data_IF_572942819098
#
_entry.id   IF_572942819098
#
_cell.length_a   1.000
_cell.length_b   1.000
_cell.length_c   1.000
_cell.angle_alpha   90.00
_cell.angle_beta   90.00
_cell.angle_gamma   90.00
#
_symmetry.space_group_name_H-M   'P 1'
#
loop_
_entity.id
_entity.type
_entity.pdbx_description
1 polymer ?
#
# COMPACT_ATOMS: atom_id res chain seq x y z
N UNK A 1 1.68 -13.03 17.57
CA UNK A 1 1.57 -12.67 16.42
C UNK A 1 1.86 -12.47 15.40
N UNK A 2 1.14 -12.57 14.74
CA UNK A 2 2.03 -12.16 13.70
C UNK A 2 1.58 -11.09 13.38
N UNK A 3 2.32 -10.02 12.88
CA UNK A 3 2.33 -9.07 11.83
C UNK A 3 2.31 -9.29 11.24
N UNK A 4 0.77 -8.69 10.56
CA UNK A 4 0.72 -8.79 9.04
C UNK A 4 1.49 -7.95 8.45
N UNK A 5 2.36 -8.50 7.47
CA UNK A 5 2.94 -7.65 6.43
C UNK A 5 2.21 -7.33 5.10
N UNK A 6 1.79 -6.31 4.89
CA UNK A 6 1.37 -5.98 3.75
C UNK A 6 2.05 -5.41 2.90
N UNK A 7 2.03 -5.96 2.06
CA UNK A 7 2.70 -5.71 0.45
C UNK A 7 1.77 -4.44 -0.46
N UNK A 8 2.17 -4.13 -1.39
CA UNK A 8 1.64 -3.54 -2.71
C UNK A 8 0.43 -4.51 -3.18
N UNK A 9 0.92 -5.63 -3.09
CA UNK A 9 -0.12 -6.52 -3.87
C UNK A 9 -1.28 -6.63 -2.61
N UNK A 10 -0.56 -7.30 -1.61
CA UNK A 10 -2.04 -7.43 -0.83
C UNK A 10 -2.68 -5.77 -1.02
N UNK A 11 -2.05 -4.77 -0.43
CA UNK A 11 -3.49 -3.85 -0.81
C UNK A 11 -3.83 -3.53 -2.03
N UNK A 12 -3.15 -3.92 -3.05
CA UNK A 12 -4.22 -3.94 -4.08
C UNK A 12 -5.56 -5.16 -3.71
N UNK A 13 -5.22 -6.45 -3.53
CA UNK A 13 -6.77 -7.28 -3.38
C UNK A 13 -7.16 -7.30 -2.09
N UNK A 14 -6.87 -6.60 -1.35
CA UNK A 14 -7.73 -5.74 0.09
C UNK A 14 -8.53 -4.80 -0.45
N UNK A 15 -7.91 -3.78 -0.81
CA UNK A 15 -8.74 -2.81 -1.20
C UNK A 15 -9.82 -2.45 -2.59
N UNK A 16 -9.15 -3.60 -3.65
CA UNK A 16 -9.53 -4.00 -4.74
C UNK A 16 -9.02 -2.88 -5.52
N UNK A 17 -8.15 -2.25 -5.22
CA UNK A 17 -8.02 -0.99 -6.28
C UNK A 17 -6.58 -1.32 -7.26
N UNK A 18 -6.59 -1.09 -8.16
CA UNK A 18 -5.59 -1.62 -9.29
C UNK A 18 -4.49 -1.25 -8.85
N UNK A 19 -3.28 -1.88 -9.20
CA UNK A 19 -1.93 -1.82 -8.69
C UNK A 19 -1.85 -0.74 -9.02
N UNK A 20 -1.96 0.91 -10.32
CA UNK A 20 -1.14 1.55 -10.66
C UNK A 20 -1.52 2.77 -9.70
N UNK A 21 -3.27 2.25 -8.86
CA UNK A 21 -3.13 3.47 -7.64
C UNK A 21 -2.75 3.30 -6.96
N UNK A 22 -1.93 2.64 -6.50
CA UNK A 22 -1.32 1.58 -5.44
C UNK A 22 -0.38 2.56 -5.20
N UNK A 23 0.66 2.54 -6.93
CA UNK A 23 2.00 2.70 -7.05
C UNK A 23 1.80 4.21 -7.26
N UNK A 24 0.85 5.18 -7.55
CA UNK A 24 0.86 6.61 -7.53
C UNK A 24 0.48 7.06 -6.33
N UNK A 25 -0.12 6.18 -5.11
CA UNK A 25 0.16 6.58 -3.66
C UNK A 25 1.00 6.59 -2.98
N UNK A 26 2.17 5.14 -3.65
CA UNK A 26 3.48 5.21 -2.88
C UNK A 26 4.13 6.81 -3.51
N UNK A 27 4.27 6.60 -4.99
CA UNK A 27 5.40 7.23 -5.37
C UNK A 27 4.60 8.96 -5.13
N UNK A 28 3.68 9.81 -4.42
CA UNK A 28 3.42 10.34 -3.91
C UNK A 28 4.25 10.78 -2.42
N UNK A 29 4.01 9.68 -1.87
CA UNK A 29 4.03 9.51 -0.29
C UNK A 29 3.01 9.64 0.24
N UNK A 30 2.07 9.61 0.01
CA UNK A 30 0.77 9.53 0.98
C UNK A 30 0.49 8.18 1.37
N UNK A 31 1.52 6.85 1.15
CA UNK A 31 1.02 5.36 1.77
C UNK A 31 1.78 5.27 2.44
N UNK A 32 1.49 5.17 3.89
CA UNK A 32 2.46 5.12 5.21
C UNK A 32 3.33 3.93 4.89
N UNK A 33 4.87 3.86 4.94
CA UNK A 33 5.52 2.93 4.58
C UNK A 33 5.92 2.36 6.71
N UNK A 34 5.72 1.00 6.64
CA UNK A 34 6.42 0.27 7.80
C UNK A 34 8.15 0.25 7.38
N UNK A 35 8.40 -0.48 6.25
CA UNK A 35 9.66 -0.72 6.17
C UNK A 35 10.09 -0.32 4.54
N UNK A 36 11.17 0.38 4.39
CA UNK A 36 11.67 0.67 3.21
C UNK A 36 12.30 -0.81 2.54
N UNK A 37 12.36 -0.80 1.35
CA UNK A 37 13.03 -1.75 0.65
C UNK A 37 14.20 -1.67 1.34
N UNK A 38 15.37 -2.80 1.31
CA UNK A 38 16.16 -3.21 1.52
C UNK A 38 17.29 -3.14 0.49
N UNK A 39 16.76 -3.12 -0.64
CA UNK A 39 17.66 -4.13 -1.94
C UNK A 39 16.77 -4.50 -2.64
N UNK A 40 17.47 -4.97 -4.23
CA UNK A 40 16.64 -5.17 -4.91
C UNK A 40 15.99 -6.19 -4.34
N UNK A 41 15.02 -6.73 -4.67
CA UNK A 41 14.17 -8.82 -3.96
C UNK A 41 13.25 -8.51 -3.05
N UNK A 42 13.52 -7.15 -2.33
CA UNK A 42 13.40 -7.16 -1.13
C UNK A 42 11.75 -6.05 -1.32
N UNK A 43 10.51 -6.37 -1.20
CA UNK A 43 9.24 -6.00 -1.16
C UNK A 43 9.09 -4.66 -0.25
N UNK A 44 8.53 -3.67 -0.30
CA UNK A 44 8.15 -2.46 0.30
C UNK A 44 7.25 -3.13 1.59
N UNK A 45 6.79 -2.80 2.81
CA UNK A 45 6.13 -3.62 3.69
C UNK A 45 5.36 -1.89 4.11
N UNK A 46 3.91 -2.09 3.87
CA UNK A 46 3.31 -0.61 4.24
C UNK A 46 2.48 -1.17 5.70
N UNK A 47 2.13 -0.11 6.67
CA UNK A 47 1.54 -0.31 7.75
C UNK A 47 -0.25 -0.23 7.25
N UNK A 48 -0.40 -0.76 8.47
CA UNK A 48 -2.02 -0.93 7.87
C UNK A 48 -2.78 0.29 7.24
N UNK A 49 -2.46 0.82 7.94
CA UNK A 49 -3.50 2.07 7.67
C UNK A 49 -3.20 2.68 6.26
N UNK A 50 -2.22 1.82 5.36
CA UNK A 50 -2.06 2.22 3.84
C UNK A 50 -3.29 1.83 3.38
N UNK A 51 -4.23 0.59 4.34
CA UNK A 51 -5.88 0.07 3.61
C UNK A 51 -6.54 1.56 3.36
N UNK A 52 -6.76 2.16 4.86
CA UNK A 52 -7.42 3.37 5.07
C UNK A 52 -7.02 4.60 3.64
N UNK A 53 -5.61 4.60 3.42
CA UNK A 53 -5.55 5.67 2.56
C UNK A 53 -6.24 5.47 1.33
N UNK A 54 -6.04 4.22 0.82
CA UNK A 54 -6.40 3.31 -0.37
C UNK A 54 -7.33 3.78 -0.76
N UNK A 55 -8.58 3.04 0.43
CA UNK A 55 -10.12 2.82 0.36
C UNK A 55 -10.96 4.27 0.20
N UNK A 56 -10.18 5.68 1.31
CA UNK A 56 -10.24 6.95 1.08
C UNK A 56 -9.98 7.38 -0.40
N UNK A 57 -9.14 7.00 -0.97
CA UNK A 57 -8.67 7.22 -2.08
C UNK A 57 -9.54 7.28 -3.89
N UNK A 58 -10.10 6.10 -3.00
CA UNK A 58 -11.13 5.33 -4.32
C UNK A 58 -12.25 5.51 -4.04
N UNK A 59 -12.96 6.30 -2.87
CA UNK A 59 -14.05 6.47 -2.39
C UNK A 59 -13.74 7.89 -3.36
N UNK A 60 -13.08 8.69 -3.24
CA UNK A 60 -13.43 10.25 -3.40
C UNK A 60 -12.83 9.97 -5.31
N UNK A 61 -12.51 8.89 -5.96
CA UNK A 61 -11.56 8.74 -7.13
C UNK A 61 -13.13 8.43 -8.16
N UNK A 62 -14.15 8.92 -8.28
CA UNK A 62 -15.32 8.57 -8.75
C UNK A 62 -14.85 8.73 -10.52
#
# INVERSE_FOLDING_TARGET
>A
MSKQKITSKNLSEITGAPPYIIRYLHTCGRLPVEKKSLGAGYPVLYRPEAIEVVQEHLSKWK
#
